data_IF_728546119047
#
_entry.id   IF_728546119047
#
_cell.length_a   1.000
_cell.length_b   1.000
_cell.length_c   1.000
_cell.angle_alpha   90.00
_cell.angle_beta   90.00
_cell.angle_gamma   90.00
#
_symmetry.space_group_name_H-M   'P 1'
#
loop_
_entity.id
_entity.type
_entity.pdbx_description
1 polymer ?
#
# COMPACT_ATOMS: atom_id res chain seq x y z
N UNK A 1 34.03 13.51 1.47
CA UNK A 1 33.45 14.46 2.03
C UNK A 1 31.80 14.18 1.33
N UNK A 2 31.22 13.19 1.71
CA UNK A 2 30.23 12.24 1.25
C UNK A 2 29.01 12.34 2.31
N UNK A 3 29.38 12.78 3.32
CA UNK A 3 28.60 13.14 4.75
C UNK A 3 28.03 14.58 4.82
N UNK A 4 28.70 15.46 4.41
CA UNK A 4 28.29 16.93 4.52
C UNK A 4 26.98 16.92 3.75
N UNK A 5 27.02 16.72 2.32
CA UNK A 5 26.06 16.37 1.15
C UNK A 5 24.92 15.79 1.56
N UNK A 6 24.70 14.59 2.46
CA UNK A 6 23.98 13.61 3.07
C UNK A 6 23.11 14.21 3.92
N UNK A 7 24.15 14.73 5.04
CA UNK A 7 23.40 15.40 6.35
C UNK A 7 22.85 16.74 5.46
N UNK A 8 23.01 17.81 4.74
CA UNK A 8 22.43 18.75 3.82
C UNK A 8 21.21 18.07 3.42
N UNK A 9 20.64 17.37 2.64
CA UNK A 9 19.31 16.42 2.09
C UNK A 9 18.54 16.21 3.02
N UNK A 10 19.21 15.39 4.53
CA UNK A 10 17.98 14.71 5.40
C UNK A 10 17.79 16.40 6.15
N UNK A 11 18.51 17.33 6.17
CA UNK A 11 17.76 18.23 6.66
C UNK A 11 16.99 19.27 6.20
N UNK A 12 17.07 19.10 4.42
CA UNK A 12 16.23 19.77 4.05
C UNK A 12 15.16 18.53 3.90
N UNK A 13 14.86 17.99 4.10
CA UNK A 13 13.63 16.65 3.58
C UNK A 13 12.88 17.30 5.24
N UNK A 14 13.89 17.15 6.43
CA UNK A 14 13.24 17.25 7.43
C UNK A 14 12.03 18.68 7.79
N UNK A 15 12.96 19.64 7.35
CA UNK A 15 12.36 20.83 7.17
C UNK A 15 10.77 21.10 6.52
N UNK A 16 10.91 20.79 4.94
CA UNK A 16 9.86 20.22 4.16
C UNK A 16 8.87 19.82 4.85
N UNK A 17 9.25 18.57 5.49
CA UNK A 17 7.95 17.92 6.32
C UNK A 17 7.71 18.61 7.27
N UNK A 18 8.25 19.78 8.51
CA UNK A 18 7.49 20.22 9.32
C UNK A 18 7.15 21.90 8.66
N UNK A 19 7.45 21.89 7.54
CA UNK A 19 6.32 23.03 7.30
C UNK A 19 5.31 22.97 6.98
N UNK A 20 4.73 21.49 5.68
CA UNK A 20 3.72 21.17 5.11
C UNK A 20 2.77 20.74 6.16
N UNK A 21 3.68 20.10 7.69
CA UNK A 21 3.01 19.46 8.84
C UNK A 21 2.50 20.55 10.04
N UNK A 22 3.27 21.50 9.71
CA UNK A 22 3.00 22.95 10.98
C UNK A 22 1.40 23.37 10.65
N UNK A 23 0.25 23.46 11.46
CA UNK A 23 -0.70 24.40 11.60
C UNK A 23 -0.54 25.58 11.41
N UNK A 24 -1.02 26.16 10.33
CA UNK A 24 -1.67 27.84 10.29
C UNK A 24 -2.05 28.08 11.25
N UNK A 25 -1.73 29.13 12.07
CA UNK A 25 -2.55 29.93 13.57
C UNK A 25 -3.60 30.44 12.64
N UNK A 26 -3.80 31.10 11.77
CA UNK A 26 -5.18 31.89 10.98
C UNK A 26 -6.30 30.85 10.77
N UNK A 27 -5.95 29.79 10.25
CA UNK A 27 -6.74 28.62 9.75
C UNK A 27 -7.20 27.41 9.88
N UNK A 28 -5.92 27.32 11.47
CA UNK A 28 -6.03 26.15 12.19
C UNK A 28 -5.81 24.79 11.02
N UNK A 29 -5.59 24.78 10.33
CA UNK A 29 -5.17 23.15 9.12
C UNK A 29 -3.75 23.45 8.94
N UNK A 30 -3.30 22.39 8.33
CA UNK A 30 -2.25 22.24 7.88
C UNK A 30 -1.57 22.51 6.34
N UNK A 31 -1.26 23.23 6.05
CA UNK A 31 -0.74 23.42 4.43
C UNK A 31 -1.18 22.03 3.10
N UNK A 32 -0.49 20.67 3.92
CA UNK A 32 -1.01 19.91 3.03
C UNK A 32 -2.28 20.06 3.51
N UNK A 33 -3.47 19.62 4.19
CA UNK A 33 -4.61 19.34 4.19
C UNK A 33 -5.49 20.17 3.26
N UNK A 34 -4.52 21.56 3.33
CA UNK A 34 -5.25 22.14 2.39
C UNK A 34 -4.99 21.88 0.63
N UNK A 35 -4.23 21.36 0.79
CA UNK A 35 -3.90 20.95 -0.83
C UNK A 35 -4.46 19.80 -1.49
N UNK A 36 -4.35 18.72 -0.60
CA UNK A 36 -4.68 17.54 -0.54
C UNK A 36 -6.50 17.18 0.53
N UNK A 37 -7.10 17.94 0.68
CA UNK A 37 -8.41 17.99 1.34
C UNK A 37 -8.50 16.94 2.69
N UNK A 38 -7.08 16.62 2.68
CA UNK A 38 -7.38 14.91 4.14
C UNK A 38 -6.53 15.39 4.64
N UNK A 39 -6.51 15.37 6.02
CA UNK A 39 -5.19 15.26 6.89
C UNK A 39 -4.35 13.88 7.28
N UNK A 40 -3.08 14.25 7.06
CA UNK A 40 -2.09 13.27 7.13
C UNK A 40 -2.13 12.70 8.05
N UNK A 41 -2.41 13.33 9.12
CA UNK A 41 -2.27 12.85 10.47
C UNK A 41 -3.27 11.83 10.82
N UNK A 42 -4.49 11.92 10.56
CA UNK A 42 -5.86 11.17 10.33
C UNK A 42 -5.87 10.00 9.70
N UNK A 43 -5.46 10.16 8.88
CA UNK A 43 -5.20 9.39 7.16
C UNK A 43 -4.25 8.37 8.05
N UNK A 44 -2.92 8.51 7.97
CA UNK A 44 -1.92 7.41 9.15
C UNK A 44 -2.73 7.05 9.78
N UNK A 45 -3.67 7.54 11.01
CA UNK A 45 -3.76 6.88 12.45
C UNK A 45 -5.34 6.22 11.74
N UNK A 46 -6.21 6.30 10.86
CA UNK A 46 -6.92 5.59 10.22
C UNK A 46 -6.53 4.48 9.24
N UNK A 47 -5.76 4.40 8.26
CA UNK A 47 -5.20 3.52 8.28
C UNK A 47 -4.37 2.07 9.23
N UNK A 48 -3.33 2.87 10.08
CA UNK A 48 -2.90 2.03 11.20
C UNK A 48 -4.22 1.63 12.13
N UNK A 49 -4.94 2.02 11.80
CA UNK A 49 -6.51 0.89 12.93
C UNK A 49 -6.80 0.23 11.90
N UNK A 50 -7.04 0.69 10.80
CA UNK A 50 -7.45 -0.46 9.92
C UNK A 50 -7.10 -1.73 9.36
N UNK A 51 -5.61 -1.08 9.67
CA UNK A 51 -4.20 -2.57 9.65
C UNK A 51 -4.49 -3.46 10.67
N UNK A 52 -5.09 -2.79 11.89
CA UNK A 52 -5.20 -3.54 13.75
C UNK A 52 -6.31 -4.35 13.52
N UNK A 53 -7.40 -3.69 12.64
CA UNK A 53 -8.49 -4.08 12.39
C UNK A 53 -8.78 -5.43 11.09
N UNK A 54 -7.63 -5.60 10.24
CA UNK A 54 -7.44 -5.93 9.17
C UNK A 54 -6.88 -7.85 9.95
N UNK A 55 -6.19 -7.41 10.63
CA UNK A 55 -5.26 -8.44 11.24
C UNK A 55 -6.00 -9.52 11.51
N UNK A 56 -7.59 -9.25 12.05
CA UNK A 56 -8.56 -10.54 12.90
C UNK A 56 -9.12 -10.85 11.73
N UNK A 57 -9.23 -9.98 10.30
CA UNK A 57 -10.02 -10.63 9.15
C UNK A 57 -9.24 -11.10 7.79
N UNK A 58 -7.52 -11.10 8.23
CA UNK A 58 -6.67 -11.66 7.30
C UNK A 58 -6.63 -13.61 7.44
N UNK A 59 -7.67 -13.95 8.53
CA UNK A 59 -7.49 -15.69 8.74
C UNK A 59 -8.07 -16.16 7.43
N UNK A 60 -8.80 -15.64 6.36
CA UNK A 60 -9.70 -16.04 4.80
C UNK A 60 -8.53 -16.44 4.23
N UNK A 61 -7.69 -14.92 4.16
CA UNK A 61 -6.56 -15.04 2.98
C UNK A 61 -5.77 -15.93 2.60
N UNK A 62 -4.71 -16.72 3.78
CA UNK A 62 -4.83 -18.27 3.10
C UNK A 62 -5.63 -18.99 2.62
N UNK A 63 -6.64 -19.35 2.88
CA UNK A 63 -7.97 -19.94 2.62
C UNK A 63 -8.12 -19.12 1.05
N UNK A 64 -8.45 -18.14 0.82
CA UNK A 64 -8.59 -17.74 -0.72
C UNK A 64 -7.28 -18.03 -1.46
N UNK A 65 -5.95 -17.95 -1.07
CA UNK A 65 -4.79 -18.13 -1.98
C UNK A 65 -4.96 -20.19 -2.64
N UNK A 66 -5.43 -20.49 -1.40
CA UNK A 66 -5.15 -22.10 -1.62
C UNK A 66 -6.67 -21.92 -2.85
N UNK A 67 -7.41 -21.96 -2.80
CA UNK A 67 -8.64 -21.85 -3.48
C UNK A 67 -8.38 -21.08 -4.99
N UNK A 68 -7.61 -20.02 -5.38
CA UNK A 68 -7.29 -19.65 -6.59
C UNK A 68 -6.20 -20.57 -7.01
N UNK A 69 -5.29 -21.00 -6.33
CA UNK A 69 -4.17 -22.00 -6.57
C UNK A 69 -4.95 -23.22 -7.00
N UNK A 70 -5.78 -23.82 -6.46
CA UNK A 70 -6.67 -24.89 -7.27
C UNK A 70 -7.50 -24.66 -8.54
N UNK A 71 -8.16 -23.47 -8.59
CA UNK A 71 -8.61 -23.31 -9.75
C UNK A 71 -7.49 -23.29 -10.59
N UNK A 72 -6.42 -22.77 -10.65
CA UNK A 72 -5.35 -22.52 -11.45
C UNK A 72 -4.62 -23.75 -12.16
N UNK A 73 -4.63 -24.61 -10.94
CA UNK A 73 -4.24 -26.49 -11.30
C UNK A 73 -5.40 -26.97 -12.37
N UNK A 74 -6.91 -26.56 -11.97
CA UNK A 74 -7.65 -26.80 -12.68
C UNK A 74 -7.57 -26.39 -14.46
N UNK A 75 -7.60 -25.33 -14.20
CA UNK A 75 -7.25 -25.10 -15.95
C UNK A 75 -6.25 -25.54 -16.30
N UNK A 76 -4.99 -25.03 -15.49
CA UNK A 76 -3.83 -26.11 -16.66
C UNK A 76 -4.08 -27.59 -16.75
N UNK A 77 -4.56 -28.45 -16.13
CA UNK A 77 -4.99 -29.75 -16.29
C UNK A 77 -6.06 -30.07 -17.45
N UNK A 78 -7.12 -29.11 -17.42
CA UNK A 78 -8.23 -28.79 -18.98
C UNK A 78 -7.12 -28.13 -20.05
N UNK A 79 -6.55 -27.62 -19.46
CA UNK A 79 -5.70 -26.86 -21.23
C UNK A 79 -4.78 -28.52 -21.84
N UNK A 80 -3.94 -29.04 -20.77
CA UNK A 80 -3.15 -30.00 -21.28
C UNK A 80 -3.97 -30.92 -21.86
N UNK A 81 -5.16 -31.27 -21.47
CA UNK A 81 -5.99 -32.15 -21.93
C UNK A 81 -7.17 -31.54 -23.78
N UNK A 82 -7.14 -30.53 -23.44
CA UNK A 82 -7.24 -30.14 -25.05
C UNK A 82 -6.16 -30.05 -26.15
N UNK A 83 -5.02 -29.69 -25.65
CA UNK A 83 -4.10 -29.88 -26.52
C UNK A 83 -3.55 -31.54 -26.51
N UNK A 84 -4.18 -32.25 -25.93
CA UNK A 84 -3.58 -33.32 -25.95
C UNK A 84 -4.43 -34.32 -27.23
N UNK A 85 -6.09 -33.68 -27.01
CA UNK A 85 -7.36 -34.11 -27.62
C UNK A 85 -6.96 -33.33 -29.23
N UNK A 86 -6.22 -32.20 -29.38
CA UNK A 86 -6.21 -31.40 -30.80
C UNK A 86 -4.84 -32.22 -31.41
N UNK A 87 -4.06 -32.30 -30.80
CA UNK A 87 -2.77 -33.04 -31.49
C UNK A 87 -3.14 -35.07 -31.91
N UNK A 88 -4.16 -35.25 -31.19
CA UNK A 88 -4.33 -36.44 -31.95
C UNK A 88 -5.99 -36.44 -32.97
N UNK A 89 -6.16 -35.18 -33.09
CA UNK A 89 -6.79 -35.51 -34.49
C UNK A 89 -6.19 -34.94 -35.75
#
# INVERSE_FOLDING_TARGET
MPKIHCNKIRNAKKLIFTINNSTDATRKETPFSLDHGWDAHSTLKAMASSLKQGHERQSDAPKWRREVNRQHEIALRMTKEYQAIEKTR
#
